data_IF_162348273248
#
_entry.id   IF_162348273248
#
_cell.length_a   1.000
_cell.length_b   1.000
_cell.length_c   1.000
_cell.angle_alpha   90.00
_cell.angle_beta   90.00
_cell.angle_gamma   90.00
#
_symmetry.space_group_name_H-M   'P 1'
#
loop_
_entity.id
_entity.type
_entity.pdbx_description
1 polymer ?
#
# COMPACT_ATOMS: atom_id res chain seq x y z
N UNK A 1 9.13 -13.82 -30.18
CA UNK A 1 9.31 -12.39 -29.35
C UNK A 1 8.72 -12.35 -28.14
N UNK A 2 7.82 -13.23 -28.29
CA UNK A 2 6.35 -12.61 -26.99
C UNK A 2 6.90 -13.79 -25.55
N UNK A 3 8.21 -14.58 -25.64
CA UNK A 3 8.55 -15.12 -24.01
C UNK A 3 9.39 -14.62 -23.49
N UNK A 4 10.27 -13.09 -24.30
CA UNK A 4 10.90 -11.93 -24.03
C UNK A 4 10.11 -11.08 -23.03
N UNK A 5 9.10 -10.32 -23.96
CA UNK A 5 8.17 -9.50 -23.34
C UNK A 5 7.22 -10.01 -22.03
N UNK A 6 7.47 -11.05 -21.56
CA UNK A 6 6.22 -11.80 -20.87
C UNK A 6 7.66 -12.05 -19.50
N UNK A 7 8.59 -12.11 -19.94
CA UNK A 7 9.38 -12.47 -18.49
C UNK A 7 9.88 -11.22 -18.03
N UNK A 8 10.22 -10.48 -19.41
CA UNK A 8 10.41 -8.80 -18.97
C UNK A 8 9.18 -8.15 -18.04
N UNK A 9 7.66 -8.20 -18.38
CA UNK A 9 7.01 -7.96 -17.45
C UNK A 9 6.62 -8.37 -16.27
N UNK A 10 6.92 -10.05 -16.08
CA UNK A 10 7.17 -10.87 -14.90
C UNK A 10 8.38 -9.92 -13.46
N UNK A 11 9.26 -10.07 -14.41
CA UNK A 11 10.75 -8.86 -13.62
C UNK A 11 10.25 -8.12 -13.05
N UNK A 12 9.59 -7.23 -13.65
CA UNK A 12 8.94 -5.77 -13.36
C UNK A 12 7.95 -5.94 -12.38
N UNK A 13 7.08 -6.64 -12.47
CA UNK A 13 5.89 -7.06 -11.23
C UNK A 13 6.70 -7.26 -9.60
N UNK A 14 7.79 -8.37 -10.09
CA UNK A 14 8.69 -8.82 -8.71
C UNK A 14 9.24 -7.85 -8.19
N UNK A 15 9.39 -7.09 -8.58
CA UNK A 15 10.92 -5.72 -8.92
C UNK A 15 10.15 -4.43 -7.98
N UNK A 16 8.54 -4.32 -8.25
CA UNK A 16 7.65 -3.75 -7.56
C UNK A 16 6.55 -4.21 -6.45
N UNK A 17 6.77 -5.54 -6.28
CA UNK A 17 6.74 -6.29 -5.36
C UNK A 17 7.49 -6.52 -3.75
N UNK A 18 8.89 -6.22 -4.28
CA UNK A 18 10.03 -5.98 -3.52
C UNK A 18 9.91 -4.47 -2.93
N UNK A 19 9.55 -3.86 -3.71
CA UNK A 19 9.85 -2.69 -3.50
C UNK A 19 8.60 -2.18 -2.37
N UNK A 20 7.47 -2.78 -2.53
CA UNK A 20 6.24 -2.81 -1.56
C UNK A 20 6.41 -2.93 -0.41
N UNK A 21 7.46 -4.62 -0.52
CA UNK A 21 8.16 -5.10 1.02
C UNK A 21 9.02 -4.36 1.51
N UNK A 22 9.81 -3.77 0.82
CA UNK A 22 10.95 -2.38 1.35
C UNK A 22 9.95 -1.47 2.00
N UNK A 23 8.87 -0.89 1.60
CA UNK A 23 8.29 0.11 2.03
C UNK A 23 7.36 0.29 3.42
N UNK A 24 6.76 -1.35 3.41
CA UNK A 24 6.32 -2.01 4.54
C UNK A 24 6.76 -2.19 5.81
N UNK A 25 8.57 -3.07 5.44
CA UNK A 25 9.25 -3.25 6.51
C UNK A 25 10.07 -1.60 7.07
N UNK A 26 9.86 -0.74 6.40
CA UNK A 26 10.35 0.62 6.85
C UNK A 26 9.15 1.35 7.82
N UNK A 27 8.12 1.34 6.78
CA UNK A 27 6.92 2.45 7.20
C UNK A 27 5.46 1.75 7.38
N UNK A 28 5.90 0.21 7.62
CA UNK A 28 4.30 -0.59 7.85
C UNK A 28 3.79 -0.30 9.50
N UNK A 29 4.70 0.33 10.45
CA UNK A 29 4.13 0.76 11.74
C UNK A 29 3.45 1.43 11.56
N UNK A 30 3.75 2.92 10.62
CA UNK A 30 3.22 4.11 10.88
C UNK A 30 1.72 3.80 10.02
N UNK A 31 1.77 3.13 8.88
CA UNK A 31 0.62 3.37 8.05
C UNK A 31 -0.32 2.04 9.04
N UNK A 32 0.27 0.94 9.73
CA UNK A 32 -0.79 0.37 10.51
C UNK A 32 -1.45 1.65 11.63
N UNK A 33 -0.74 2.00 12.59
CA UNK A 33 -1.67 3.44 13.36
C UNK A 33 -2.20 4.14 12.52
N UNK A 34 -2.33 4.36 11.39
CA UNK A 34 -3.02 5.42 10.70
C UNK A 34 -4.08 4.68 10.30
N UNK A 35 -4.28 3.17 9.31
CA UNK A 35 -5.48 2.51 9.58
C UNK A 35 -5.85 2.35 10.69
N UNK A 36 -5.22 2.02 11.40
CA UNK A 36 -6.01 1.61 13.06
C UNK A 36 -6.97 2.26 13.63
N UNK A 37 -6.47 4.20 13.52
CA UNK A 37 -7.48 5.30 13.27
C UNK A 37 -8.27 5.91 12.59
N UNK A 38 -8.23 5.21 11.39
CA UNK A 38 -9.29 5.77 10.46
C UNK A 38 -10.60 5.02 10.76
N UNK A 39 -10.62 4.03 11.31
CA UNK A 39 -11.74 3.49 11.51
C UNK A 39 -12.63 2.82 10.65
N UNK A 40 -11.77 2.53 9.32
CA UNK A 40 -12.29 1.78 8.11
C UNK A 40 -11.72 0.61 8.39
N UNK A 41 -12.33 -0.15 8.61
CA UNK A 41 -11.69 -1.63 8.24
C UNK A 41 -11.32 -2.40 7.11
N UNK A 42 -11.84 -1.76 5.72
CA UNK A 42 -11.08 -2.00 4.43
C UNK A 42 -9.81 -1.87 3.99
N UNK A 43 -9.32 -0.68 4.95
CA UNK A 43 -8.18 -0.59 4.89
C UNK A 43 -7.23 -1.42 5.47
N UNK A 44 -7.27 -1.64 6.91
CA UNK A 44 -6.69 -2.65 7.85
C UNK A 44 -6.89 -3.89 7.39
N UNK A 45 -8.11 -4.61 6.92
CA UNK A 45 -8.21 -5.52 5.89
C UNK A 45 -6.87 -6.37 4.88
N UNK A 46 -7.15 -5.06 3.84
CA UNK A 46 -6.01 -4.70 2.97
C UNK A 46 -4.27 -4.78 2.92
N UNK A 47 -3.99 -4.46 4.70
CA UNK A 47 -2.96 -4.25 4.69
C UNK A 47 -2.54 -6.03 5.51
N UNK A 48 -3.49 -6.26 5.98
CA UNK A 48 -3.51 -7.91 6.50
C UNK A 48 -3.37 -8.89 5.11
N UNK A 49 -3.87 -8.35 3.72
CA UNK A 49 -3.69 -9.32 2.71
C UNK A 49 -2.61 -8.93 2.59
N UNK A 50 -2.23 -7.65 2.37
CA UNK A 50 -0.58 -7.59 1.75
C UNK A 50 0.60 -8.41 2.98
N UNK A 51 0.30 -8.21 3.98
CA UNK A 51 1.25 -8.77 4.85
C UNK A 51 1.38 -10.77 4.70
N UNK A 52 -0.35 -11.10 4.32
CA UNK A 52 0.05 -12.45 3.90
C UNK A 52 0.26 -12.50 2.31
N UNK A 53 0.50 -11.98 1.54
CA UNK A 53 1.26 -11.80 0.61
C UNK A 53 2.50 -12.29 0.64
N UNK A 54 3.13 -11.62 1.51
CA UNK A 54 4.35 -11.00 1.93
C UNK A 54 5.03 -12.51 2.87
N UNK A 55 3.94 -13.19 3.55
CA UNK A 55 4.37 -14.85 4.21
C UNK A 55 4.75 -15.80 3.06
N UNK A 56 4.34 -15.58 2.05
CA UNK A 56 4.65 -16.63 1.37
C UNK A 56 6.26 -16.83 0.45
N UNK A 57 6.59 -18.15 -0.09
CA UNK A 57 8.07 -18.55 -0.11
C UNK A 57 8.30 -17.49 -1.04
N UNK A 58 7.35 -16.97 -2.02
CA UNK A 58 7.40 -15.95 -3.32
C UNK A 58 6.73 -15.14 -3.36
N UNK A 59 6.03 -14.23 -3.18
CA UNK A 59 5.18 -13.23 -3.01
C UNK A 59 4.76 -13.22 -4.31
N UNK A 60 3.11 -13.60 -4.42
CA UNK A 60 2.48 -13.05 -5.73
C UNK A 60 1.79 -11.85 -5.99
N UNK A 61 2.84 -11.02 -7.05
CA UNK A 61 2.80 -9.79 -7.84
C UNK A 61 1.45 -9.10 -7.64
N UNK A 62 0.34 -9.70 -7.64
CA UNK A 62 -1.26 -9.86 -8.78
C UNK A 62 -1.93 -9.39 -6.94
N UNK A 63 -1.67 -10.17 -6.22
CA UNK A 63 -2.25 -10.24 -4.33
C UNK A 63 -1.13 -8.88 -4.29
N UNK A 64 -0.19 -8.93 -4.51
CA UNK A 64 0.14 -7.46 -3.78
C UNK A 64 -0.32 -6.22 -3.77
N UNK A 65 -0.21 -5.91 -5.74
CA UNK A 65 -0.73 -4.98 -6.34
C UNK A 65 -2.66 -4.83 -5.94
N UNK A 66 -3.27 -5.81 -5.21
CA UNK A 66 -4.38 -5.87 -5.14
C UNK A 66 -4.76 -5.18 -3.75
N UNK A 67 -3.74 -5.59 -2.85
CA UNK A 67 -3.64 -4.89 -1.38
C UNK A 67 -3.25 -3.53 -1.18
N UNK A 68 -2.32 -3.03 -1.75
CA UNK A 68 -2.08 -1.84 -2.50
C UNK A 68 -3.14 -1.29 -2.29
N UNK A 69 -4.00 -1.64 -3.63
CA UNK A 69 -5.27 -0.58 -4.38
C UNK A 69 -6.12 -0.46 -3.00
N UNK A 70 -6.21 -1.73 -2.40
CA UNK A 70 -7.49 -1.62 -1.19
C UNK A 70 -6.68 -0.23 -0.39
N UNK A 71 -5.77 -0.81 -0.31
CA UNK A 71 -5.10 0.70 1.26
C UNK A 71 -5.00 2.24 0.34
N UNK A 72 -4.57 2.26 -0.89
CA UNK A 72 -4.74 3.15 -1.51
C UNK A 72 -6.43 4.13 -1.62
N UNK A 73 -7.53 3.23 -1.39
CA UNK A 73 -8.88 3.66 -2.09
C UNK A 73 -8.77 3.75 -0.57
N UNK A 74 -8.91 3.21 0.77
CA UNK A 74 -9.04 3.30 2.09
C UNK A 74 -8.65 4.67 2.56
N UNK A 75 -7.32 5.11 2.19
CA UNK A 75 -6.85 6.32 1.98
C UNK A 75 -7.29 7.61 1.24
N UNK A 76 -7.27 7.36 0.11
CA UNK A 76 -7.96 8.54 -0.86
C UNK A 76 -8.90 8.49 -0.31
N UNK A 77 -10.83 7.61 0.31
CA UNK A 77 -11.43 8.16 0.77
C UNK A 77 -11.87 8.73 2.00
N UNK A 78 -11.33 9.25 2.69
CA UNK A 78 -10.95 9.66 4.02
C UNK A 78 -11.17 11.64 3.53
N UNK A 79 -12.30 11.87 4.26
CA UNK A 79 -13.29 13.22 4.40
C UNK A 79 -11.49 13.91 5.12
N UNK A 80 -11.66 15.32 4.94
CA UNK A 80 -10.85 15.95 5.34
C UNK A 80 -10.86 16.59 7.05
N UNK A 81 -12.53 16.41 7.28
CA UNK A 81 -12.80 16.79 8.36
C UNK A 81 -12.53 15.83 9.24
N UNK A 82 -12.71 13.90 8.89
CA UNK A 82 -12.16 13.22 9.54
C UNK A 82 -10.76 13.01 10.03
N UNK A 83 -10.45 13.68 9.13
CA UNK A 83 -8.53 13.51 9.10
C UNK A 83 -8.14 14.54 10.36
N UNK A 84 -9.19 15.72 10.22
CA UNK A 84 -8.92 16.84 11.30
C UNK A 84 -9.16 16.30 12.79
N UNK A 85 -10.54 15.54 13.06
CA UNK A 85 -10.96 14.76 14.29
C UNK A 85 -10.35 13.99 14.51
N UNK A 86 -9.31 12.98 13.89
CA UNK A 86 -8.63 11.92 14.00
C UNK A 86 -7.72 12.74 14.95
N UNK A 87 -6.29 13.41 14.33
CA UNK A 87 -5.81 14.65 14.49
C UNK A 87 -5.52 14.98 16.14
N UNK A 88 -7.08 15.27 16.38
CA UNK A 88 -7.33 15.96 17.61
C UNK A 88 -7.60 14.62 18.87
N UNK A 89 -8.32 13.84 18.33
CA UNK A 89 -8.77 12.91 19.35
C UNK A 89 -7.45 11.83 19.80
N UNK A 90 -6.35 11.50 19.22
CA UNK A 90 -5.60 10.57 18.59
C UNK A 90 -4.23 10.95 18.47
N UNK A 91 -3.87 12.54 18.63
CA UNK A 91 -2.64 12.54 18.47
C UNK A 91 -1.80 12.80 17.55
N UNK A 92 -2.22 11.89 16.50
CA UNK A 92 -1.76 11.68 15.20
C UNK A 92 -1.64 12.51 14.33
N UNK A 93 -0.97 13.18 13.54
CA UNK A 93 -0.91 13.94 12.46
C UNK A 93 -1.34 13.12 10.44
N UNK A 94 -3.09 12.71 10.81
CA UNK A 94 -3.59 11.95 10.34
C UNK A 94 -3.83 12.18 8.66
N UNK A 95 -3.96 13.72 8.40
CA UNK A 95 -3.93 14.39 6.97
C UNK A 95 -2.38 14.29 6.56
N UNK A 96 -1.43 14.64 7.35
CA UNK A 96 0.35 14.69 6.37
C UNK A 96 0.29 13.08 6.13
N UNK A 97 0.00 12.07 6.83
CA UNK A 97 0.14 10.68 7.26
C UNK A 97 -0.97 10.06 5.87
N UNK A 98 -1.91 10.56 5.84
CA UNK A 98 -2.53 10.01 4.53
C UNK A 98 -2.21 10.36 3.33
N UNK A 99 -1.56 11.64 3.65
CA UNK A 99 -1.23 11.95 1.96
C UNK A 99 0.44 11.39 1.97
N UNK A 100 1.18 11.78 2.66
CA UNK A 100 2.53 10.67 2.30
C UNK A 100 1.99 9.32 1.62
N UNK A 101 1.44 8.50 2.97
CA UNK A 101 1.44 7.18 2.56
C UNK A 101 0.96 6.63 1.63
N UNK A 102 -0.44 7.74 1.13
CA UNK A 102 -1.26 7.74 0.00
C UNK A 102 -0.21 8.05 -1.33
N UNK A 103 0.45 9.06 -1.67
CA UNK A 103 1.63 9.23 -2.83
C UNK A 103 2.64 7.84 -2.92
N UNK A 104 3.15 7.58 -1.58
CA UNK A 104 3.63 6.71 -1.76
C UNK A 104 3.43 5.28 -2.10
N UNK A 105 2.19 4.50 -1.73
CA UNK A 105 1.36 3.58 -2.20
C UNK A 105 1.01 3.78 -3.90
N UNK A 106 0.55 4.89 -3.80
CA UNK A 106 0.27 5.25 -5.50
C UNK A 106 1.32 5.19 -6.75
N UNK A 107 2.47 5.59 -5.77
CA UNK A 107 3.56 5.29 -6.61
C UNK A 107 4.34 3.86 -6.89
N UNK A 108 4.14 3.59 -5.84
CA UNK A 108 4.74 1.75 -6.04
C UNK A 108 3.44 0.68 -6.87
N UNK A 109 2.03 1.42 -6.83
CA UNK A 109 1.11 0.76 -7.75
C UNK A 109 1.36 0.99 -9.21
N UNK A 110 2.17 2.43 -9.45
CA UNK A 110 2.66 2.37 -10.73
C UNK A 110 3.32 1.83 -11.31
N UNK A 111 4.38 0.95 -10.43
CA UNK A 111 5.87 0.64 -10.92
C UNK A 111 5.24 -0.91 -11.22
N UNK A 112 4.09 -1.68 -11.18
CA UNK A 112 3.21 -2.85 -11.67
C UNK A 112 3.01 -2.39 -12.76
N UNK A 113 2.65 -1.62 -13.91
CA UNK A 113 1.97 -0.87 -14.67
C UNK A 113 3.60 -0.62 -15.98
N UNK A 114 4.45 0.02 -15.34
CA UNK A 114 5.52 0.62 -16.26
C UNK A 114 6.60 0.59 -15.94
N UNK A 115 7.39 -0.35 -15.10
CA UNK A 115 8.72 -0.34 -14.60
C UNK A 115 9.06 0.64 -14.30
N UNK A 116 10.63 0.69 -13.28
CA UNK A 116 11.03 1.21 -12.71
C UNK A 116 11.92 1.99 -13.65
#
# INVERSE_FOLDING_TARGET
MLKTTNLETAEVRHAAAYTAEQYLRRHGASLCDLLDALEDKSGFASLCDLHSAFGQPVADPDAVEMALQGIHRALADQAPSSLERITQERGLPASDMTRWHGARVSEIIARFRHGS
#
